data_IF_112224401552
#
_entry.id   IF_112224401552
#
_cell.length_a   1.000
_cell.length_b   1.000
_cell.length_c   1.000
_cell.angle_alpha   90.00
_cell.angle_beta   90.00
_cell.angle_gamma   90.00
#
_symmetry.space_group_name_H-M   'P 1'
#
loop_
_entity.id
_entity.type
_entity.pdbx_description
1 polymer ?
#
# COMPACT_ATOMS: atom_id res chain seq x y z
N UNK A 1 -18.97 21.36 17.97
CA UNK A 1 -17.62 22.28 18.07
C UNK A 1 -17.55 21.93 16.48
N UNK A 2 -17.08 23.28 15.92
CA UNK A 2 -16.74 23.32 14.29
C UNK A 2 -15.83 22.36 14.17
N UNK A 3 -15.16 21.41 13.10
CA UNK A 3 -13.87 21.25 12.99
C UNK A 3 -12.79 22.43 12.49
N UNK A 4 -12.12 22.89 12.98
CA UNK A 4 -10.61 24.43 12.82
C UNK A 4 -10.51 23.38 11.25
N UNK A 5 -10.59 23.86 10.32
CA UNK A 5 -10.52 23.88 9.25
C UNK A 5 -8.72 23.89 8.73
N UNK A 6 -7.72 23.02 8.66
CA UNK A 6 -6.86 23.41 8.87
C UNK A 6 -6.19 24.04 7.32
N UNK A 7 -5.63 25.15 7.13
CA UNK A 7 -5.65 25.91 5.96
C UNK A 7 -5.03 25.22 5.04
N UNK A 8 -4.17 24.04 5.51
CA UNK A 8 -3.22 23.68 4.30
C UNK A 8 -3.81 23.16 3.10
N UNK A 9 -4.10 23.42 1.82
CA UNK A 9 -4.62 22.94 0.69
C UNK A 9 -4.39 21.44 0.11
N UNK A 10 -4.95 20.58 -0.62
CA UNK A 10 -4.32 19.95 -1.54
C UNK A 10 -3.36 20.32 -2.43
N UNK A 11 -3.61 21.53 -2.63
CA UNK A 11 -2.41 22.38 -4.10
C UNK A 11 -1.10 22.76 -3.47
N UNK A 12 -1.14 22.52 -2.27
CA UNK A 12 0.28 23.22 -1.66
C UNK A 12 1.57 22.28 -1.15
N UNK A 13 2.48 22.76 -1.84
CA UNK A 13 3.65 21.52 -2.32
C UNK A 13 5.38 21.49 -1.41
N UNK A 14 5.99 20.90 -0.79
CA UNK A 14 7.00 21.21 -0.31
C UNK A 14 8.31 20.83 -1.25
N UNK A 15 9.37 20.40 -1.22
CA UNK A 15 10.47 20.41 -2.09
C UNK A 15 10.17 19.43 -2.47
N UNK A 16 9.55 18.18 -2.35
CA UNK A 16 9.52 17.08 -3.50
C UNK A 16 8.42 17.41 -4.15
N UNK A 17 7.90 18.78 -4.60
CA UNK A 17 6.42 18.74 -5.26
C UNK A 17 5.42 17.70 -5.44
N UNK A 18 5.43 17.32 -4.18
CA UNK A 18 3.97 16.16 -4.32
C UNK A 18 2.92 16.93 -3.40
N UNK A 19 1.48 16.75 -4.01
CA UNK A 19 0.42 17.50 -3.62
C UNK A 19 0.06 16.71 -2.63
N UNK A 20 -0.96 17.34 -1.66
CA UNK A 20 -1.70 16.86 -0.53
C UNK A 20 -0.44 16.03 0.30
N UNK A 21 0.53 16.44 0.49
CA UNK A 21 1.62 15.59 1.39
C UNK A 21 1.78 16.57 2.99
N UNK A 22 1.74 17.80 2.11
CA UNK A 22 2.17 18.66 3.40
C UNK A 22 0.11 18.73 4.45
N UNK A 23 -0.51 19.07 2.99
CA UNK A 23 -1.95 18.83 4.44
C UNK A 23 -2.04 17.45 4.82
N UNK A 24 -1.68 16.53 4.68
CA UNK A 24 -1.78 14.67 5.13
C UNK A 24 -0.83 15.03 6.86
N UNK A 25 0.29 15.66 6.15
CA UNK A 25 1.17 16.13 7.73
C UNK A 25 0.56 17.01 8.60
N UNK A 26 0.14 18.10 7.89
CA UNK A 26 -0.94 18.98 8.50
C UNK A 26 -2.06 18.22 9.57
N UNK A 27 -2.87 17.57 9.03
CA UNK A 27 -3.63 17.23 9.34
C UNK A 27 -3.04 16.23 10.40
N UNK A 28 -2.34 15.37 10.73
CA UNK A 28 -1.42 14.76 11.83
C UNK A 28 -0.98 15.26 12.52
N UNK A 29 0.00 16.36 12.40
CA UNK A 29 0.17 17.17 12.94
C UNK A 29 -1.13 17.90 14.07
N UNK A 30 -2.27 18.00 13.53
CA UNK A 30 -3.30 18.48 14.61
C UNK A 30 -3.52 17.97 15.11
N UNK A 31 -4.27 16.63 14.55
CA UNK A 31 -4.14 15.56 15.86
C UNK A 31 -3.75 15.25 16.94
N UNK A 32 -2.16 14.90 16.58
CA UNK A 32 -0.96 15.08 17.63
C UNK A 32 -1.52 16.13 18.55
N UNK A 33 -1.54 17.51 18.03
CA UNK A 33 -1.84 18.44 19.27
C UNK A 33 -3.13 18.77 20.03
N UNK A 34 -3.82 17.52 19.76
CA UNK A 34 -5.29 17.08 20.02
C UNK A 34 -6.11 18.03 19.55
N UNK A 35 -6.28 18.47 18.58
CA UNK A 35 -7.14 19.07 17.18
C UNK A 35 -8.08 18.43 16.81
N UNK A 36 -9.85 18.32 17.13
CA UNK A 36 -10.58 17.58 15.95
C UNK A 36 -10.21 18.19 14.99
N UNK A 37 -10.28 17.29 13.61
CA UNK A 37 -9.77 17.16 12.57
C UNK A 37 -10.72 16.60 11.36
N UNK A 38 -11.84 16.61 10.87
CA UNK A 38 -12.90 16.15 10.40
C UNK A 38 -12.31 15.60 9.05
N UNK A 39 -12.20 14.34 9.18
CA UNK A 39 -12.02 13.79 8.09
C UNK A 39 -13.37 13.44 6.81
N UNK A 40 -13.43 13.88 5.78
CA UNK A 40 -14.35 13.47 4.71
C UNK A 40 -13.52 12.50 4.23
N UNK A 41 -14.73 11.51 3.78
CA UNK A 41 -14.43 10.24 2.09
C UNK A 41 -13.35 10.82 1.49
N UNK A 42 -13.55 11.82 1.04
CA UNK A 42 -12.40 11.97 0.10
C UNK A 42 -11.22 13.05 0.55
N UNK A 43 -10.99 12.85 1.37
CA UNK A 43 -9.60 13.05 2.55
C UNK A 43 -9.00 12.00 2.69
N UNK A 44 -10.22 10.62 3.42
CA UNK A 44 -9.74 9.61 3.07
C UNK A 44 -9.07 8.97 2.03
N UNK A 45 -9.85 9.00 0.95
CA UNK A 45 -9.54 8.64 -0.55
C UNK A 45 -8.22 9.33 -0.83
N UNK A 46 -8.22 11.01 -1.17
CA UNK A 46 -6.81 10.94 -1.12
C UNK A 46 -5.74 10.78 -0.28
N UNK A 47 -5.83 10.92 0.97
CA UNK A 47 -4.55 10.02 1.59
C UNK A 47 -4.08 8.58 1.56
N UNK A 48 -5.20 7.58 1.01
CA UNK A 48 -4.76 6.61 0.71
C UNK A 48 -4.39 7.20 -0.67
N UNK A 49 -4.30 7.44 -1.72
CA UNK A 49 -3.95 7.70 -2.82
C UNK A 49 -2.46 8.08 -2.88
N UNK A 50 -2.29 9.13 -2.07
CA UNK A 50 -0.84 10.09 -1.59
C UNK A 50 -0.14 8.73 -1.13
N UNK A 51 -0.19 7.85 0.16
CA UNK A 51 0.20 7.14 0.69
C UNK A 51 0.39 5.81 -0.14
N UNK A 52 0.01 4.97 -0.54
CA UNK A 52 0.08 4.14 -1.18
C UNK A 52 0.81 4.65 -3.28
N UNK A 53 0.45 5.86 -3.53
CA UNK A 53 1.73 6.35 -4.42
C UNK A 53 2.65 6.40 -4.41
N UNK A 54 2.89 6.77 -3.01
CA UNK A 54 4.18 6.71 -2.37
C UNK A 54 4.68 5.57 -2.11
N UNK A 55 4.35 4.52 -2.03
CA UNK A 55 5.01 3.11 -1.40
C UNK A 55 5.14 3.42 -0.08
N UNK A 56 4.03 4.16 0.90
CA UNK A 56 4.13 4.39 2.89
C UNK A 56 2.92 3.93 3.05
N UNK A 57 3.21 2.56 4.00
CA UNK A 57 2.16 1.93 4.47
C UNK A 57 1.71 3.26 5.74
N UNK A 58 0.41 3.09 5.83
CA UNK A 58 -0.55 4.66 6.93
C UNK A 58 0.02 3.75 7.89
N UNK A 59 0.23 3.01 8.25
CA UNK A 59 0.50 2.54 10.18
C UNK A 59 1.76 3.47 10.38
N UNK A 60 2.99 2.66 9.52
CA UNK A 60 4.41 3.34 9.55
C UNK A 60 4.33 5.00 9.32
N UNK A 61 3.62 5.50 8.52
CA UNK A 61 3.56 6.82 7.78
C UNK A 61 2.83 7.69 9.68
N UNK A 62 2.10 7.20 10.19
CA UNK A 62 1.16 7.90 10.88
C UNK A 62 1.85 7.71 12.39
N UNK A 63 2.58 6.34 12.70
CA UNK A 63 3.52 5.99 13.72
C UNK A 63 4.60 7.14 13.81
N UNK A 64 5.59 7.15 12.27
CA UNK A 64 6.00 8.11 12.78
C UNK A 64 5.57 9.48 13.14
N UNK A 65 4.78 10.17 12.19
CA UNK A 65 4.28 11.29 12.34
C UNK A 65 3.56 11.97 14.34
N UNK A 66 3.00 10.69 14.88
CA UNK A 66 2.89 10.74 16.11
C UNK A 66 3.35 10.38 16.81
N UNK A 67 5.13 10.12 16.70
CA UNK A 67 5.75 9.71 17.82
C UNK A 67 6.83 11.05 17.81
N UNK A 68 7.33 11.71 16.38
CA UNK A 68 8.59 11.79 16.13
C UNK A 68 7.64 13.71 16.62
N UNK A 69 6.77 13.91 15.89
CA UNK A 69 6.34 15.12 15.62
C UNK A 69 7.18 16.43 14.71
N UNK A 70 7.56 15.37 13.99
CA UNK A 70 8.38 16.38 12.85
C UNK A 70 8.06 17.78 12.19
N UNK A 71 9.16 18.53 11.70
CA UNK A 71 8.65 18.99 10.62
C UNK A 71 8.31 18.84 9.31
N UNK A 72 7.89 19.90 8.22
CA UNK A 72 7.80 19.29 7.53
C UNK A 72 8.46 19.03 6.45
N UNK A 73 9.52 19.66 6.45
CA UNK A 73 10.83 19.20 5.63
C UNK A 73 11.28 17.53 6.25
N UNK A 74 11.37 17.86 7.45
CA UNK A 74 11.97 16.64 8.12
C UNK A 74 10.94 15.31 7.52
N UNK A 75 9.80 15.36 7.29
CA UNK A 75 8.91 14.75 6.61
C UNK A 75 9.30 14.58 5.84
N UNK A 76 9.00 15.43 4.45
CA UNK A 76 9.85 15.25 3.13
C UNK A 76 11.05 13.97 2.90
N UNK A 77 11.97 14.25 4.15
CA UNK A 77 13.21 13.90 3.95
C UNK A 77 12.94 12.15 4.53
N UNK A 78 12.39 12.21 5.10
CA UNK A 78 11.89 10.59 5.58
C UNK A 78 10.85 10.01 4.67
N UNK A 79 10.13 10.58 3.96
CA UNK A 79 9.88 10.10 2.64
C UNK A 79 10.54 9.38 1.83
N UNK A 80 11.25 10.56 1.51
CA UNK A 80 12.61 10.06 0.45
C UNK A 80 13.17 8.97 0.80
N UNK A 81 14.06 9.08 2.16
CA UNK A 81 14.49 7.86 2.25
C UNK A 81 14.01 6.41 2.20
N UNK A 82 12.49 6.62 2.82
CA UNK A 82 11.71 5.29 2.59
C UNK A 82 11.65 4.61 1.32
N UNK A 83 11.81 5.61 0.31
CA UNK A 83 11.79 5.72 -1.34
C UNK A 83 13.49 4.71 -1.84
N UNK A 84 14.51 5.05 -1.08
CA UNK A 84 15.54 4.76 -0.96
C UNK A 84 16.37 6.14 -1.96
N UNK A 85 15.80 7.35 -1.98
CA UNK A 85 16.22 8.58 -2.07
C UNK A 85 15.87 9.53 -3.38
N UNK A 86 14.86 8.76 -3.85
CA UNK A 86 14.41 9.28 -5.05
C UNK A 86 13.16 8.57 -5.78
N UNK A 87 12.94 8.95 -6.04
CA UNK A 87 10.94 9.20 -6.88
C UNK A 87 11.15 8.78 -8.65
N UNK A 88 10.63 7.86 -9.13
CA UNK A 88 10.59 8.25 -10.80
C UNK A 88 9.71 9.30 -11.25
N UNK A 89 10.08 10.11 -12.13
CA UNK A 89 9.52 11.29 -12.17
C UNK A 89 7.97 11.11 -13.03
N UNK A 90 7.80 9.98 -13.54
CA UNK A 90 6.23 9.74 -13.96
C UNK A 90 5.66 8.82 -12.65
N UNK A 91 5.96 8.71 -11.63
CA UNK A 91 5.27 8.50 -10.86
C UNK A 91 5.11 9.49 -9.97
N UNK A 92 5.56 10.33 -10.12
CA UNK A 92 5.24 11.92 -9.52
C UNK A 92 4.00 12.53 -10.14
N UNK A 93 4.65 12.51 -11.51
CA UNK A 93 3.54 12.86 -12.41
C UNK A 93 1.83 12.43 -12.29
N UNK A 94 2.09 10.86 -12.66
CA UNK A 94 1.00 10.45 -12.31
C UNK A 94 -0.24 10.78 -10.90
N UNK A 95 1.08 10.87 -9.93
CA UNK A 95 0.03 11.19 -8.09
C UNK A 95 -0.18 12.43 -8.11
N UNK A 96 0.47 13.31 -8.85
CA UNK A 96 -0.09 14.85 -8.77
C UNK A 96 -0.99 14.93 -9.56
N UNK A 97 -1.14 14.53 -10.82
CA UNK A 97 -2.45 14.54 -12.15
C UNK A 97 -3.74 14.05 -11.02
N UNK A 98 -3.58 12.53 -10.03
CA UNK A 98 -4.84 12.11 -9.92
C UNK A 98 -5.22 12.77 -8.83
N UNK A 99 -4.13 13.53 -7.76
CA UNK A 99 -4.73 14.36 -6.37
C UNK A 99 -5.43 15.81 -6.56
N UNK A 100 -5.17 15.82 -8.30
CA UNK A 100 -5.43 17.38 -8.48
C UNK A 100 -6.47 17.47 -9.49
N UNK A 101 -7.35 15.71 -9.95
CA UNK A 101 -8.05 15.73 -11.29
C UNK A 101 -7.89 16.63 -12.85
N UNK A 102 -6.73 16.53 -12.28
CA UNK A 102 -5.98 17.21 -13.98
C UNK A 102 -5.80 16.02 -14.54
N UNK A 103 -5.58 16.33 -16.34
CA UNK A 103 -5.64 14.82 -17.08
C UNK A 103 -4.20 14.53 -16.76
N UNK A 104 -3.99 13.26 -16.93
CA UNK A 104 -2.17 12.62 -17.04
C UNK A 104 -1.80 13.34 -18.24
N UNK A 105 -0.17 13.39 -17.88
CA UNK A 105 0.51 13.74 -18.95
C UNK A 105 0.74 12.76 -20.32
N UNK A 106 1.06 12.80 -21.36
CA UNK A 106 1.43 12.16 -22.52
C UNK A 106 2.10 10.22 -22.21
N UNK A 107 3.14 11.06 -21.61
CA UNK A 107 4.06 10.03 -20.96
C UNK A 107 2.97 8.72 -20.26
N UNK A 108 2.51 9.41 -19.09
CA UNK A 108 1.35 8.74 -17.90
C UNK A 108 0.46 7.71 -18.91
N UNK A 109 0.44 8.48 -19.71
CA UNK A 109 -1.17 7.63 -21.12
C UNK A 109 -0.79 6.92 -21.28
N UNK A 110 0.31 6.70 -22.19
CA UNK A 110 1.36 5.97 -22.56
C UNK A 110 1.80 4.75 -21.88
N UNK A 111 2.05 5.20 -20.73
CA UNK A 111 2.25 3.74 -19.72
C UNK A 111 1.05 3.03 -19.66
N UNK A 112 -0.63 3.83 -19.40
CA UNK A 112 -1.57 3.11 -18.68
C UNK A 112 -2.54 2.28 -20.43
N UNK A 113 -1.74 3.35 -21.72
CA UNK A 113 -2.29 2.42 -22.68
C UNK A 113 -1.63 0.85 -22.94
N UNK A 114 0.15 0.79 -23.00
CA UNK A 114 0.78 0.00 -22.67
C UNK A 114 0.49 -1.20 -21.69
N UNK A 115 0.26 -1.37 -20.72
CA UNK A 115 -0.53 -1.78 -20.03
C UNK A 115 -1.75 -2.40 -20.20
N UNK A 116 -2.60 -1.70 -20.70
CA UNK A 116 -4.10 -1.92 -21.36
C UNK A 116 -4.14 -2.74 -22.49
N UNK A 117 -3.09 -2.26 -23.19
CA UNK A 117 -2.75 -3.24 -24.69
C UNK A 117 -1.89 -4.70 -24.11
N UNK A 118 -1.49 -4.82 -23.11
CA UNK A 118 -0.66 -6.29 -22.66
C UNK A 118 -1.83 -6.82 -22.88
N UNK A 119 -1.30 -8.46 -23.35
CA UNK A 119 -1.74 -9.81 -23.23
C UNK A 119 -2.51 -9.85 -22.15
N UNK A 120 -3.63 -10.44 -22.07
CA UNK A 120 -4.73 -10.74 -20.99
C UNK A 120 -4.00 -11.75 -20.10
N UNK A 121 -3.81 -11.59 -18.95
CA UNK A 121 -3.57 -12.87 -18.36
C UNK A 121 -4.78 -13.72 -17.33
N UNK A 122 -6.24 -13.31 -17.61
CA UNK A 122 -6.79 -14.18 -17.18
C UNK A 122 -7.82 -14.09 -18.22
N UNK A 123 -8.31 -15.60 -18.26
CA UNK A 123 -8.76 -16.10 -19.38
C UNK A 123 -10.58 -15.54 -19.05
N UNK A 124 -11.10 -15.92 -20.57
CA UNK A 124 -12.66 -15.37 -19.91
C UNK A 124 -13.60 -16.43 -19.32
N UNK A 125 -12.58 -18.02 -19.10
CA UNK A 125 -12.99 -18.62 -17.81
C UNK A 125 -13.12 -18.17 -16.35
N UNK A 126 -11.98 -17.51 -16.46
CA UNK A 126 -11.60 -17.09 -15.15
C UNK A 126 -12.66 -15.94 -14.67
N UNK A 127 -12.86 -15.18 -15.52
CA UNK A 127 -13.20 -14.20 -15.37
C UNK A 127 -15.00 -14.07 -15.23
N UNK A 128 -15.48 -15.12 -15.51
CA UNK A 128 -16.83 -15.91 -15.14
C UNK A 128 -16.70 -16.21 -13.71
N UNK A 129 -16.17 -17.27 -13.42
CA UNK A 129 -15.61 -17.54 -12.21
C UNK A 129 -15.45 -16.72 -10.89
N UNK A 130 -14.69 -15.50 -11.49
CA UNK A 130 -14.95 -14.02 -10.70
C UNK A 130 -16.55 -13.97 -10.81
N UNK A 131 -17.15 -13.77 -11.58
CA UNK A 131 -18.21 -12.89 -11.52
C UNK A 131 -19.58 -14.03 -10.36
N UNK A 132 -19.06 -15.52 -10.87
CA UNK A 132 -19.88 -16.33 -9.95
C UNK A 132 -19.86 -16.29 -8.45
N UNK A 133 -18.57 -16.46 -8.59
CA UNK A 133 -17.89 -16.74 -6.82
C UNK A 133 -17.22 -15.69 -6.44
N UNK A 134 -16.50 -14.46 -6.98
CA UNK A 134 -16.30 -13.46 -6.07
C UNK A 134 -14.71 -13.53 -5.63
N UNK A 135 -14.28 -14.68 -6.49
CA UNK A 135 -12.47 -14.68 -6.26
C UNK A 135 -12.30 -15.01 -7.63
N UNK A 136 -11.16 -15.41 -7.92
CA UNK A 136 -10.12 -15.82 -9.15
C UNK A 136 -8.85 -16.47 -8.93
N UNK A 137 -8.32 -17.25 -8.73
CA UNK A 137 -6.52 -17.45 -9.25
C UNK A 137 -5.92 -17.33 -10.44
N UNK A 138 -5.14 -16.24 -10.08
CA UNK A 138 -3.57 -15.86 -10.86
C UNK A 138 -2.58 -16.93 -10.70
N UNK A 139 -2.50 -18.32 -11.28
CA UNK A 139 -1.81 -18.85 -11.30
C UNK A 139 -0.06 -17.95 -11.83
N UNK A 140 0.76 -18.64 -11.29
CA UNK A 140 2.35 -17.71 -11.77
C UNK A 140 2.43 -16.11 -11.45
N UNK A 141 1.55 -15.40 -10.91
CA UNK A 141 1.67 -14.07 -10.81
C UNK A 141 2.52 -13.38 -10.84
N UNK A 142 3.47 -14.03 -9.42
CA UNK A 142 5.01 -13.41 -10.09
C UNK A 142 6.00 -14.93 -10.26
N UNK A 143 7.41 -14.90 -10.80
CA UNK A 143 8.00 -15.72 -10.83
C UNK A 143 8.26 -16.66 -9.52
N UNK A 144 8.59 -18.33 -9.73
CA UNK A 144 9.32 -18.94 -8.89
C UNK A 144 10.09 -18.16 -8.04
N UNK A 145 11.39 -17.90 -8.61
CA UNK A 145 12.41 -17.12 -8.10
C UNK A 145 12.10 -16.18 -7.23
N UNK A 146 11.71 -15.10 -7.72
CA UNK A 146 10.85 -13.80 -6.51
C UNK A 146 10.15 -14.55 -5.56
N UNK A 147 9.52 -15.56 -5.56
CA UNK A 147 8.57 -15.82 -4.66
C UNK A 147 9.33 -16.13 -3.27
N UNK A 148 10.89 -17.62 -3.93
CA UNK A 148 11.76 -17.97 -3.55
C UNK A 148 12.40 -17.20 -2.51
N UNK A 149 12.71 -15.66 -3.66
CA UNK A 149 13.62 -14.73 -2.44
C UNK A 149 13.00 -13.88 -1.53
N UNK A 150 11.70 -13.66 -2.27
CA UNK A 150 10.70 -13.00 -0.73
C UNK A 150 10.55 -13.54 0.54
N UNK A 151 10.19 -14.98 0.42
CA UNK A 151 10.58 -15.90 1.40
C UNK A 151 11.91 -16.21 2.15
N UNK A 152 12.62 -15.72 1.42
CA UNK A 152 14.19 -16.21 2.15
C UNK A 152 14.39 -14.75 2.71
N UNK A 153 13.67 -13.49 2.24
CA UNK A 153 14.00 -12.51 2.82
C UNK A 153 13.11 -12.17 4.49
N UNK A 154 11.87 -13.04 4.02
CA UNK A 154 10.94 -12.86 5.45
C UNK A 154 10.73 -13.75 6.76
N UNK A 155 12.24 -14.74 6.07
CA UNK A 155 12.68 -15.76 7.25
C UNK A 155 14.00 -15.24 7.59
N UNK A 156 14.64 -14.42 7.48
CA UNK A 156 15.86 -13.43 7.45
C UNK A 156 15.33 -12.63 8.58
N UNK A 157 14.22 -11.64 7.82
CA UNK A 157 14.03 -10.00 9.06
C UNK A 157 13.01 -10.83 10.05
N UNK A 158 12.71 -11.91 10.25
CA UNK A 158 11.96 -12.71 11.41
C UNK A 158 13.32 -13.39 12.29
N UNK A 159 14.37 -13.57 11.36
CA UNK A 159 15.76 -14.44 12.16
C UNK A 159 14.79 -16.06 12.91
N UNK A 160 14.44 -16.26 11.61
CA UNK A 160 14.14 -17.54 11.65
C UNK A 160 14.37 -18.61 10.65
N UNK A 161 14.18 -19.92 10.71
CA UNK A 161 15.28 -21.30 10.08
C UNK A 161 13.85 -22.01 9.37
N UNK A 162 13.65 -22.40 8.64
CA UNK A 162 12.70 -23.08 7.73
C UNK A 162 12.97 -24.66 8.10
N UNK A 163 14.59 -24.73 8.60
CA UNK A 163 14.68 -26.26 8.45
C UNK A 163 14.77 -26.37 10.33
N UNK A 164 14.18 -25.15 11.04
CA UNK A 164 13.98 -25.21 12.22
C UNK A 164 12.60 -24.85 13.30
N UNK A 165 11.48 -25.51 13.11
CA UNK A 165 10.43 -24.79 13.85
C UNK A 165 10.22 -24.42 14.98
N UNK A 166 11.60 -24.85 16.05
CA UNK A 166 11.61 -23.81 16.77
C UNK A 166 11.84 -22.59 17.35
N UNK A 167 12.65 -22.14 15.91
CA UNK A 167 12.86 -20.96 15.63
C UNK A 167 11.50 -19.71 15.26
N UNK A 168 10.63 -20.96 14.83
CA UNK A 168 9.79 -19.83 14.70
C UNK A 168 8.69 -19.44 15.96
N UNK A 169 8.88 -20.27 16.95
CA UNK A 169 8.37 -19.70 17.97
C UNK A 169 9.23 -18.81 18.93
N UNK A 170 10.20 -18.63 19.01
CA UNK A 170 11.03 -17.98 19.72
C UNK A 170 11.07 -16.61 19.78
N UNK A 171 10.21 -16.00 19.11
CA UNK A 171 10.16 -13.78 19.08
C UNK A 171 9.11 -14.23 18.66
N UNK A 172 8.08 -12.81 19.21
CA UNK A 172 6.98 -12.65 18.35
C UNK A 172 7.15 -12.22 16.98
N UNK A 173 6.37 -12.45 15.53
CA UNK A 173 6.45 -11.75 14.78
C UNK A 173 6.56 -10.66 14.53
N UNK A 174 4.99 -10.12 14.90
CA UNK A 174 4.60 -8.76 14.91
C UNK A 174 3.59 -8.48 15.76
N UNK A 175 2.71 -7.34 15.33
CA UNK A 175 1.43 -7.49 15.87
C UNK A 175 0.35 -8.87 15.62
N UNK A 176 0.51 -9.72 15.91
CA UNK A 176 -0.24 -10.70 15.68
C UNK A 176 0.79 -11.88 14.94
N UNK A 177 0.04 -12.36 13.67
CA UNK A 177 0.76 -12.62 12.69
C UNK A 177 1.35 -11.76 11.56
N UNK A 178 1.43 -10.83 11.90
CA UNK A 178 1.78 -9.26 10.52
C UNK A 178 2.66 -8.65 10.94
N UNK A 179 3.95 -8.82 10.07
CA UNK A 179 5.23 -8.21 10.49
C UNK A 179 5.27 -6.77 9.64
N UNK A 180 6.31 -5.25 9.97
CA UNK A 180 6.52 -4.48 9.86
C UNK A 180 7.50 -4.44 8.61
N UNK A 181 7.11 -5.42 7.96
CA UNK A 181 8.03 -5.60 6.39
C UNK A 181 7.22 -5.17 4.94
N UNK A 182 7.86 -4.02 5.15
CA UNK A 182 6.94 -3.50 3.22
C UNK A 182 7.89 -2.72 2.65
N UNK A 183 9.39 -2.32 3.48
CA UNK A 183 10.18 -1.52 1.90
C UNK A 183 11.18 -2.88 1.35
N UNK A 184 11.30 -4.18 1.57
CA UNK A 184 11.88 -4.92 1.41
C UNK A 184 12.18 -5.05 -0.71
N UNK A 185 13.22 -5.24 -0.97
CA UNK A 185 13.40 -5.06 -2.67
C UNK A 185 12.33 -5.98 -3.09
N UNK A 186 12.56 -7.16 -2.56
CA UNK A 186 11.60 -8.49 -3.08
C UNK A 186 10.22 -8.01 -3.11
N UNK A 187 9.66 -7.67 -1.99
CA UNK A 187 8.26 -7.10 -1.80
C UNK A 187 7.94 -5.97 -3.12
N UNK A 188 8.95 -5.26 -3.09
CA UNK A 188 8.38 -4.09 -4.34
C UNK A 188 8.78 -4.44 -5.49
N UNK A 189 9.52 -5.33 -5.63
CA UNK A 189 9.50 -5.82 -6.87
C UNK A 189 8.44 -6.89 -7.13
N UNK A 190 7.74 -7.10 -6.42
CA UNK A 190 6.65 -8.56 -6.10
C UNK A 190 5.31 -7.48 -6.98
N UNK A 191 5.25 -6.44 -6.33
CA UNK A 191 3.77 -5.22 -5.99
C UNK A 191 4.34 -4.80 -7.44
N UNK A 192 5.06 -4.49 -8.17
CA UNK A 192 5.49 -4.33 -9.59
C UNK A 192 5.31 -5.25 -10.58
N UNK A 193 4.49 -6.23 -10.45
CA UNK A 193 4.32 -7.09 -11.42
C UNK A 193 3.37 -6.54 -12.12
N UNK A 194 3.84 -6.64 -13.60
CA UNK A 194 2.78 -6.48 -14.38
C UNK A 194 1.87 -7.66 -14.88
N UNK A 195 2.10 -9.06 -14.69
CA UNK A 195 0.72 -9.60 -14.41
C UNK A 195 -0.32 -9.55 -13.31
N UNK A 196 0.32 -9.26 -12.27
CA UNK A 196 -0.72 -9.22 -11.17
C UNK A 196 -1.66 -7.83 -11.75
N UNK A 197 -0.83 -6.72 -12.28
CA UNK A 197 -1.39 -5.18 -12.69
C UNK A 197 -2.74 -5.52 -13.66
N UNK A 198 -2.01 -5.94 -14.38
CA UNK A 198 -2.95 -6.45 -15.62
C UNK A 198 -4.30 -7.01 -14.79
N UNK A 199 -3.97 -8.59 -14.16
CA UNK A 199 -4.91 -9.38 -13.73
C UNK A 199 -6.27 -8.44 -12.85
N UNK A 200 -5.64 -7.31 -12.30
CA UNK A 200 -7.07 -5.99 -11.45
C UNK A 200 -7.36 -5.46 -12.45
N UNK A 201 -6.76 -5.07 -13.85
CA UNK A 201 -7.16 -3.88 -14.47
C UNK A 201 -7.99 -4.97 -15.42
N UNK A 202 -7.99 -6.25 -15.73
CA UNK A 202 -9.04 -6.84 -16.49
C UNK A 202 -10.30 -6.69 -15.41
N UNK A 203 -10.21 -7.31 -14.38
CA UNK A 203 -11.27 -7.05 -12.90
C UNK A 203 -12.04 -5.93 -13.27
N UNK A 204 -11.18 -4.92 -12.74
CA UNK A 204 -11.96 -3.65 -12.81
C UNK A 204 -12.25 -2.55 -14.29
N UNK A 205 -11.59 -3.21 -14.87
CA UNK A 205 -12.05 -2.81 -16.42
C UNK A 205 -11.17 -1.20 -16.52
N UNK A 206 -10.12 -1.11 -16.02
CA UNK A 206 -9.16 -0.15 -15.89
C UNK A 206 -7.85 -0.22 -16.06
N UNK A 207 -6.47 0.21 -16.64
CA UNK A 207 -5.14 0.06 -16.43
C UNK A 207 -4.64 1.09 -14.54
N UNK A 208 -6.09 1.84 -14.68
CA UNK A 208 -5.36 3.27 -13.88
C UNK A 208 -5.46 2.55 -12.43
N UNK A 209 -4.87 1.61 -11.89
CA UNK A 209 -5.31 1.43 -10.40
C UNK A 209 -3.34 1.20 -9.70
N UNK A 210 -3.66 1.71 -8.92
CA UNK A 210 -2.65 1.97 -7.56
C UNK A 210 -2.46 0.74 -6.61
N UNK A 211 -1.29 -0.03 -6.38
CA UNK A 211 -0.71 -0.93 -5.78
C UNK A 211 -0.74 -0.45 -4.44
N UNK A 212 -1.59 -1.52 -3.34
CA UNK A 212 -1.54 -0.90 -2.04
C UNK A 212 0.14 -1.37 -1.55
N UNK A 213 0.61 -0.50 -0.57
CA UNK A 213 1.53 -0.88 0.46
C UNK A 213 1.22 -1.42 1.78
N UNK A 214 1.02 -2.68 1.63
CA UNK A 214 0.73 -3.07 2.66
C UNK A 214 1.39 -4.26 3.35
N UNK A 215 1.24 -5.06 4.45
CA UNK A 215 2.01 -5.56 5.64
C UNK A 215 2.31 -6.98 4.95
N UNK A 216 3.51 -8.01 5.49
CA UNK A 216 3.20 -9.39 5.62
C UNK A 216 2.82 -9.86 6.34
N UNK A 217 2.93 -11.11 6.04
CA UNK A 217 2.20 -11.88 7.12
C UNK A 217 2.71 -13.28 7.27
N UNK A 218 3.42 -13.72 8.07
CA UNK A 218 3.49 -15.54 8.48
C UNK A 218 2.24 -15.98 9.79
N UNK A 219 2.74 -16.77 9.46
CA UNK A 219 1.50 -18.29 10.16
C UNK A 219 2.09 -19.45 10.09
N UNK A 220 2.92 -19.51 11.49
CA UNK A 220 3.43 -20.66 11.84
C UNK A 220 2.00 -22.05 11.96
N UNK A 221 2.53 -23.07 11.76
CA UNK A 221 1.98 -24.16 12.55
C UNK A 221 1.39 -24.01 14.26
N UNK A 222 -0.35 -24.40 14.24
CA UNK A 222 -0.33 -24.48 15.80
C UNK A 222 0.13 -25.52 16.55
N UNK A 223 0.43 -25.03 17.63
CA UNK A 223 0.94 -25.68 18.77
C UNK A 223 0.36 -26.21 19.87
N UNK A 224 0.33 -26.56 21.13
CA UNK A 224 -0.43 -26.89 22.16
C UNK A 224 -0.37 -25.12 23.02
N UNK A 225 1.07 -24.70 22.90
CA UNK A 225 1.46 -23.09 23.04
C UNK A 225 0.71 -22.15 22.02
N UNK A 226 0.97 -22.26 20.74
CA UNK A 226 0.65 -21.38 20.15
C UNK A 226 -0.90 -21.41 18.86
N UNK A 227 -1.39 -20.91 18.89
CA UNK A 227 -2.94 -20.55 18.16
C UNK A 227 -2.58 -19.66 17.24
N UNK A 228 -3.91 -19.33 16.06
CA UNK A 228 -3.84 -19.25 14.97
C UNK A 228 -4.30 -17.14 15.64
N UNK A 229 -3.41 -15.87 15.00
CA UNK A 229 -3.72 -15.13 15.67
C UNK A 229 -4.58 -14.38 14.63
N UNK A 230 -5.03 -14.57 13.74
CA UNK A 230 -5.80 -13.78 13.05
C UNK A 230 -7.52 -13.44 12.90
N UNK A 231 -8.37 -12.80 12.06
CA UNK A 231 -9.02 -12.59 12.75
C UNK A 231 -10.46 -14.07 11.94
N UNK A 232 -11.90 -14.41 12.89
CA UNK A 232 -12.30 -15.43 12.54
C UNK A 232 -12.86 -14.90 10.70
N UNK A 233 -13.57 -15.44 10.08
CA UNK A 233 -14.87 -15.10 8.82
C UNK A 233 -15.10 -13.81 9.40
N UNK A 234 -14.66 -12.47 8.36
CA UNK A 234 -15.26 -11.75 8.11
C UNK A 234 -15.03 -10.82 6.77
N UNK A 235 -15.69 -9.82 6.70
CA UNK A 235 -15.46 -8.56 5.36
C UNK A 235 -14.69 -7.50 5.41
N UNK A 236 -13.73 -7.65 4.52
CA UNK A 236 -12.58 -6.96 4.19
C UNK A 236 -13.53 -5.69 4.11
N UNK A 237 -14.64 -5.32 3.89
CA UNK A 237 -15.03 -4.14 3.44
C UNK A 237 -16.94 -3.82 4.48
N UNK A 238 -17.09 -2.62 4.53
CA UNK A 238 -18.35 -2.50 5.14
C UNK A 238 -19.29 -2.89 4.30
N UNK A 239 -19.79 -3.92 4.56
CA UNK A 239 -21.67 -4.29 3.69
C UNK A 239 -22.55 -3.54 4.09
N UNK A 240 -22.49 -2.72 4.57
CA UNK A 240 -23.73 -1.40 4.67
C UNK A 240 -23.89 -0.53 3.69
N UNK A 241 -24.80 -0.38 3.03
CA UNK A 241 -25.17 0.03 1.75
C UNK A 241 -25.38 1.86 2.44
N UNK A 242 -24.99 2.91 1.96
CA UNK A 242 -24.84 3.14 0.13
C UNK A 242 -23.34 2.94 -0.24
N UNK A 243 -22.83 1.90 -0.79
CA UNK A 243 -21.60 1.95 -1.70
C UNK A 243 -21.66 2.96 -2.77
#
# INVERSE_FOLDING_TARGET
>A
MHPELIEVTSAETGQLGIRHLKRFWAHAMAKRRGRFVGTTEQDWRADNLLLNGLGLPLQEALRYLMQTGPAFEEFEQWVLAKNGGAFAPLQLERLNSALSGQPYTPAVQAQLHELAAHKDVLSAEDLRFWDENGYVILRGAITKAQACATEAAVWEALAMRPDDPASWYAKPIGQGMMMDFYHHPTLRENRRSLRIHKAFAQLWNTPDLWATTDRTSLNPPETATYRHQGTPLHWDVSLHPPF
#
